data_IF_407002643279
#
_entry.id   IF_407002643279
#
_cell.length_a   1.000
_cell.length_b   1.000
_cell.length_c   1.000
_cell.angle_alpha   90.00
_cell.angle_beta   90.00
_cell.angle_gamma   90.00
#
_symmetry.space_group_name_H-M   'P 1'
#
loop_
_entity.id
_entity.type
_entity.pdbx_description
1 polymer ?
#
# COMPACT_ATOMS: atom_id res chain seq x y z
N UNK A 1 3.94 16.26 -9.30
CA UNK A 1 5.29 15.61 -10.16
C UNK A 1 5.97 17.16 -10.48
N UNK A 2 6.47 17.60 -11.65
CA UNK A 2 7.14 18.43 -11.45
C UNK A 2 6.74 20.32 -10.92
N UNK A 3 5.82 20.57 -10.86
CA UNK A 3 5.09 21.20 -9.99
C UNK A 3 5.39 20.93 -8.79
N UNK A 4 5.29 19.91 -8.22
CA UNK A 4 5.72 19.85 -6.79
C UNK A 4 7.22 19.80 -6.53
N UNK A 5 8.26 19.35 -7.51
CA UNK A 5 9.47 19.19 -7.62
C UNK A 5 9.96 21.08 -7.44
N UNK A 6 9.38 22.08 -8.46
CA UNK A 6 9.25 23.29 -8.35
C UNK A 6 8.87 23.82 -6.52
N UNK A 7 7.94 23.88 -6.20
CA UNK A 7 7.69 23.86 -5.00
C UNK A 7 8.65 23.99 -3.94
N UNK A 8 9.39 22.75 -3.85
CA UNK A 8 9.88 21.87 -3.12
C UNK A 8 11.45 22.14 -3.11
N UNK A 9 11.76 23.34 -4.24
CA UNK A 9 13.25 23.03 -4.99
C UNK A 9 14.22 22.35 -4.84
N UNK A 10 13.18 21.07 -5.72
CA UNK A 10 13.97 20.12 -5.33
C UNK A 10 14.97 19.49 -4.14
N UNK A 11 14.75 19.95 -2.88
CA UNK A 11 15.38 20.02 -1.91
C UNK A 11 14.28 19.60 -0.66
N UNK A 12 15.03 20.77 1.09
CA UNK A 12 14.21 20.92 1.77
C UNK A 12 14.20 21.98 2.14
N UNK A 13 14.53 23.56 1.18
CA UNK A 13 14.22 24.67 1.16
C UNK A 13 13.14 25.52 0.10
N UNK A 14 12.38 24.77 -0.08
CA UNK A 14 11.33 25.32 -1.18
C UNK A 14 10.32 26.15 -0.41
N UNK A 15 10.00 26.71 -1.20
CA UNK A 15 8.18 28.02 -0.84
C UNK A 15 7.44 26.45 0.01
N UNK A 16 7.11 25.61 -0.38
CA UNK A 16 6.33 24.51 0.05
C UNK A 16 7.27 23.40 0.47
N UNK A 17 7.86 23.16 1.64
CA UNK A 17 8.90 21.70 2.02
C UNK A 17 7.74 20.54 2.12
N UNK A 18 8.45 19.58 1.76
CA UNK A 18 7.83 18.30 2.10
C UNK A 18 7.66 17.84 3.43
N UNK A 19 6.23 17.91 3.95
CA UNK A 19 6.08 17.65 5.04
C UNK A 19 4.99 16.23 5.13
N UNK A 20 4.95 14.64 5.49
CA UNK A 20 4.12 13.95 5.18
C UNK A 20 2.60 14.29 6.58
N UNK A 21 3.68 14.63 7.15
CA UNK A 21 2.65 15.22 8.91
C UNK A 21 1.27 16.36 7.84
N UNK A 22 1.40 17.06 7.57
CA UNK A 22 0.80 18.38 7.49
C UNK A 22 0.18 18.09 5.97
N UNK A 23 0.54 17.22 5.24
CA UNK A 23 -0.19 16.55 3.73
C UNK A 23 0.06 17.65 2.70
N UNK A 24 1.19 18.55 2.95
CA UNK A 24 1.82 19.86 2.33
C UNK A 24 1.29 19.73 0.77
N UNK A 25 1.00 20.64 0.20
CA UNK A 25 0.32 20.16 -1.35
C UNK A 25 1.34 19.76 -2.22
N UNK A 26 3.09 20.30 -2.39
CA UNK A 26 3.78 19.66 -2.49
C UNK A 26 4.07 18.34 -2.79
N UNK A 27 3.71 17.57 -0.91
CA UNK A 27 3.87 16.48 -0.80
C UNK A 27 2.62 15.34 -1.71
N UNK A 28 1.33 16.38 -1.79
CA UNK A 28 0.19 15.31 -2.25
C UNK A 28 0.49 15.65 -4.29
N UNK A 29 0.80 16.33 -4.42
CA UNK A 29 1.34 16.83 -5.96
C UNK A 29 2.41 15.55 -6.70
N UNK A 30 3.20 15.22 -5.51
CA UNK A 30 4.32 14.25 -5.62
C UNK A 30 3.90 12.93 -5.50
N UNK A 31 2.67 12.61 -4.45
CA UNK A 31 2.20 11.33 -4.40
C UNK A 31 1.44 11.04 -5.03
N UNK A 32 0.33 11.58 -5.95
CA UNK A 32 -0.34 11.54 -6.83
C UNK A 32 -0.19 11.37 -8.57
N UNK A 33 1.17 11.95 -8.33
CA UNK A 33 2.15 11.75 -9.53
C UNK A 33 2.49 10.65 -10.02
N UNK A 34 3.08 10.24 -8.96
CA UNK A 34 3.97 8.53 -8.60
C UNK A 34 2.79 7.68 -8.47
N UNK A 35 1.64 7.48 -8.11
CA UNK A 35 0.23 7.14 -8.07
C UNK A 35 -0.54 6.76 -9.41
N UNK A 36 -0.50 7.55 -10.52
CA UNK A 36 -0.59 8.17 -11.79
C UNK A 36 0.27 7.46 -12.93
N UNK A 37 0.94 7.39 -12.25
CA UNK A 37 2.36 6.65 -13.12
C UNK A 37 2.39 5.31 -13.09
N UNK A 38 2.00 4.99 -11.41
CA UNK A 38 1.92 3.05 -11.24
C UNK A 38 0.95 3.17 -11.96
N UNK A 39 -0.26 3.95 -11.85
CA UNK A 39 -1.48 3.42 -12.72
C UNK A 39 -1.13 2.97 -14.16
N UNK A 40 -0.92 3.86 -14.99
CA UNK A 40 -0.45 3.76 -16.07
C UNK A 40 0.35 2.59 -16.41
N UNK A 41 1.12 2.08 -15.71
CA UNK A 41 2.30 1.01 -15.71
C UNK A 41 1.72 -0.12 -15.62
N UNK A 42 0.63 -0.05 -14.57
CA UNK A 42 -0.36 -1.59 -14.01
C UNK A 42 -1.23 -1.74 -15.27
N UNK A 43 -1.66 -0.88 -15.85
CA UNK A 43 -2.74 -0.44 -16.84
C UNK A 43 -2.35 -1.16 -18.31
N UNK A 44 -1.03 -0.28 -18.84
CA UNK A 44 -0.35 -1.22 -19.54
C UNK A 44 0.05 -2.45 -19.70
N UNK A 45 0.13 -2.99 -18.61
CA UNK A 45 0.89 -4.54 -18.12
C UNK A 45 -0.52 -5.48 -18.07
N UNK A 46 -1.67 -4.83 -17.72
CA UNK A 46 -2.86 -5.93 -17.22
C UNK A 46 -3.34 -5.73 -18.71
N UNK A 47 -4.19 -4.05 -19.07
CA UNK A 47 -4.82 -4.48 -20.30
C UNK A 47 -4.66 -4.21 -21.56
N UNK A 48 -3.14 -3.69 -21.58
CA UNK A 48 -2.25 -3.57 -23.17
C UNK A 48 -1.55 -5.06 -23.47
N UNK A 49 -0.63 -5.23 -22.52
CA UNK A 49 0.09 -6.80 -22.92
C UNK A 49 -0.72 -8.30 -22.60
N UNK A 50 -1.77 -8.06 -21.56
CA UNK A 50 -2.29 -9.06 -20.60
C UNK A 50 -1.51 -10.13 -20.11
N UNK A 51 -0.29 -9.67 -20.03
CA UNK A 51 0.67 -10.67 -18.91
C UNK A 51 0.08 -10.80 -18.06
N UNK A 52 -1.28 -10.64 -17.49
CA UNK A 52 -1.09 -10.70 -16.05
C UNK A 52 -2.83 -10.26 -15.82
N UNK A 53 -3.16 -11.24 -15.33
CA UNK A 53 -5.01 -10.86 -14.51
C UNK A 53 -4.96 -9.97 -13.59
N UNK A 54 -4.30 -9.34 -12.84
CA UNK A 54 -4.75 -8.34 -11.92
C UNK A 54 -4.50 -8.79 -10.22
N UNK A 55 -4.54 -10.35 -10.18
CA UNK A 55 -4.29 -10.74 -8.92
C UNK A 55 -2.88 -10.96 -8.03
N UNK A 56 -2.62 -10.41 -7.12
CA UNK A 56 -3.87 -10.57 -5.94
C UNK A 56 -4.18 -9.24 -5.64
N UNK A 57 -3.76 -7.61 -6.53
CA UNK A 57 -4.11 -6.46 -6.25
C UNK A 57 -5.64 -6.46 -6.13
N UNK A 58 -6.44 -7.55 -7.36
CA UNK A 58 -7.82 -7.20 -7.22
C UNK A 58 -8.37 -7.75 -6.31
N UNK A 59 -7.87 -9.60 -6.15
CA UNK A 59 -8.48 -9.82 -4.60
C UNK A 59 -8.26 -9.02 -3.18
N UNK A 60 -7.17 -8.48 -3.04
CA UNK A 60 -6.93 -7.59 -2.15
C UNK A 60 -8.31 -6.38 -1.96
N UNK A 61 -8.14 -6.06 -3.17
CA UNK A 61 -9.08 -4.57 -3.67
C UNK A 61 -10.74 -5.02 -3.10
N UNK A 62 -11.13 -6.07 -3.45
CA UNK A 62 -12.50 -6.25 -3.37
C UNK A 62 -12.84 -6.47 -1.85
N UNK A 63 -12.38 -6.73 -0.77
CA UNK A 63 -12.17 -6.70 0.43
C UNK A 63 -11.63 -5.89 1.30
N UNK A 64 -11.43 -4.64 0.86
CA UNK A 64 -10.26 -3.56 1.18
C UNK A 64 -10.44 -3.21 2.84
N UNK A 65 -11.49 -2.84 2.84
CA UNK A 65 -12.07 -2.72 4.29
C UNK A 65 -11.90 -3.51 5.34
N UNK A 66 -12.59 -4.75 5.48
CA UNK A 66 -12.06 -6.13 5.93
C UNK A 66 -10.75 -6.60 6.39
N UNK A 67 -9.98 -6.20 5.02
CA UNK A 67 -8.49 -6.41 5.48
C UNK A 67 -8.09 -5.08 6.43
N UNK A 68 -8.16 -3.82 6.03
CA UNK A 68 -7.93 -2.87 6.91
C UNK A 68 -8.23 -3.25 8.32
N UNK A 69 -9.79 -2.94 8.52
CA UNK A 69 -10.33 -3.32 9.94
C UNK A 69 -9.66 -4.69 10.90
N UNK A 70 -9.51 -5.46 10.11
CA UNK A 70 -9.06 -7.05 10.44
C UNK A 70 -7.61 -6.68 10.81
N UNK A 71 -6.83 -6.52 9.72
CA UNK A 71 -5.17 -5.88 10.61
C UNK A 71 -5.04 -4.63 11.41
N UNK A 72 -5.89 -3.22 11.47
CA UNK A 72 -5.49 -3.25 12.95
C UNK A 72 -6.46 -3.95 13.86
N UNK A 73 -7.30 -4.62 13.75
CA UNK A 73 -8.00 -5.22 14.81
C UNK A 73 -6.26 -6.81 15.55
N UNK A 74 -5.95 -7.01 15.06
CA UNK A 74 -4.70 -8.18 14.77
C UNK A 74 -3.42 -7.42 14.89
N UNK A 75 -3.14 -6.33 14.85
CA UNK A 75 -2.02 -5.95 14.77
C UNK A 75 -0.57 -5.94 15.19
N UNK A 76 -1.13 -6.56 17.10
CA UNK A 76 -0.31 -7.19 18.33
C UNK A 76 -0.27 -8.50 18.58
N UNK A 77 -1.50 -9.36 17.26
CA UNK A 77 -1.58 -10.57 17.74
C UNK A 77 -1.33 -11.56 17.04
N UNK A 78 -0.71 -12.70 17.81
CA UNK A 78 -0.50 -14.03 17.42
C UNK A 78 -1.12 -14.26 16.58
N UNK A 79 -1.11 -14.86 15.20
CA UNK A 79 0.15 -14.80 14.18
C UNK A 79 0.60 -13.44 13.35
N UNK A 80 -0.71 -12.54 13.55
CA UNK A 80 -0.33 -11.05 12.52
C UNK A 80 1.01 -10.57 13.01
N UNK A 81 1.01 -10.47 14.00
CA UNK A 81 2.51 -9.34 14.88
C UNK A 81 2.64 -10.31 16.21
N UNK A 82 4.16 -10.10 16.56
CA UNK A 82 4.38 -10.19 17.89
C UNK A 82 5.73 -9.21 18.19
N UNK A 83 5.70 -9.64 19.46
CA UNK A 83 6.47 -8.44 20.00
C UNK A 83 8.11 -8.74 19.62
N UNK A 84 9.29 -8.31 19.09
CA UNK A 84 10.42 -8.37 19.07
C UNK A 84 11.37 -8.31 20.00
N UNK A 85 11.99 -8.98 20.37
CA UNK A 85 12.75 -9.04 21.84
C UNK A 85 13.93 -7.86 21.09
N UNK A 86 14.26 -8.23 20.42
CA UNK A 86 15.58 -7.56 19.39
C UNK A 86 15.34 -7.22 18.27
N UNK A 87 14.70 -5.98 18.17
CA UNK A 87 14.24 -5.57 16.62
C UNK A 87 15.48 -5.21 16.06
N UNK A 88 15.72 -5.90 14.94
CA UNK A 88 16.38 -5.62 13.46
C UNK A 88 15.76 -5.29 12.29
N UNK A 89 16.27 -4.47 11.57
CA UNK A 89 15.33 -4.24 10.59
C UNK A 89 15.48 -5.61 9.43
N UNK A 90 15.76 -6.63 9.98
CA UNK A 90 15.68 -7.94 9.49
C UNK A 90 14.57 -8.29 9.81
N UNK A 91 14.83 -8.74 10.95
CA UNK A 91 13.58 -9.26 12.14
C UNK A 91 11.68 -8.28 11.63
N UNK A 92 11.80 -6.94 12.04
CA UNK A 92 11.33 -6.13 11.17
C UNK A 92 10.79 -6.60 9.72
N UNK A 93 11.25 -6.58 9.18
CA UNK A 93 10.54 -6.98 7.66
C UNK A 93 10.51 -8.46 7.19
N UNK A 94 10.95 -9.30 8.13
CA UNK A 94 10.61 -10.98 8.16
C UNK A 94 8.90 -10.84 8.58
N UNK A 95 8.82 -10.09 9.62
CA UNK A 95 7.33 -10.09 10.67
C UNK A 95 6.69 -9.39 9.38
N UNK A 96 6.79 -8.30 8.66
CA UNK A 96 5.80 -7.47 7.77
C UNK A 96 5.71 -8.51 6.04
N UNK A 97 6.37 -9.30 6.31
CA UNK A 97 6.15 -10.04 4.90
C UNK A 97 5.28 -11.30 5.29
N UNK A 98 5.61 -11.47 6.21
CA UNK A 98 4.55 -13.08 7.29
C UNK A 98 2.94 -12.34 7.80
N UNK A 99 3.47 -11.04 7.69
CA UNK A 99 1.28 -10.46 7.91
C UNK A 99 1.33 -10.44 6.83
N UNK A 100 1.78 -9.50 5.42
CA UNK A 100 1.58 -9.51 4.22
C UNK A 100 1.04 -10.66 3.96
N UNK A 101 1.55 -12.01 3.39
CA UNK A 101 1.41 -13.00 2.84
C UNK A 101 0.27 -13.28 3.51
N UNK A 102 0.41 -13.89 5.24
CA UNK A 102 -1.01 -14.15 5.67
C UNK A 102 -2.24 -13.12 5.16
N UNK A 103 -2.29 -12.10 5.24
CA UNK A 103 -3.58 -11.39 4.82
C UNK A 103 -3.48 -11.34 3.05
N UNK A 104 -2.82 -11.39 2.65
CA UNK A 104 -3.26 -11.96 0.98
C UNK A 104 -3.77 -13.35 1.02
N UNK A 105 -3.34 -14.16 1.57
CA UNK A 105 -3.85 -15.40 1.71
C UNK A 105 -5.44 -15.37 2.10
N UNK A 106 -5.75 -14.91 3.29
CA UNK A 106 -6.85 -14.29 3.73
C UNK A 106 -7.96 -13.73 2.27
N UNK A 107 -7.13 -12.56 1.65
CA UNK A 107 -7.94 -12.24 0.44
C UNK A 107 -8.46 -13.13 -0.06
N UNK A 108 -7.63 -14.13 -0.58
CA UNK A 108 -7.53 -14.77 -1.45
C UNK A 108 -8.73 -15.75 -1.62
N UNK A 109 -8.56 -16.42 0.09
CA UNK A 109 -10.11 -16.79 0.54
C UNK A 109 -11.55 -16.52 0.29
N UNK A 110 -10.67 -14.95 0.46
CA UNK A 110 -12.49 -14.54 0.55
C UNK A 110 -13.16 -14.36 -0.42
N UNK A 111 -11.88 -14.22 -1.74
CA UNK A 111 -12.52 -13.53 -2.94
C UNK A 111 -13.09 -15.34 -3.52
N UNK A 112 -12.68 -16.25 -3.41
CA UNK A 112 -13.01 -17.22 -3.97
C UNK A 112 -14.12 -18.15 -3.05
N UNK A 113 -14.32 -17.46 -1.67
CA UNK A 113 -16.31 -17.82 -1.25
C UNK A 113 -17.17 -16.86 -1.77
N UNK A 114 -16.68 -15.77 -2.66
CA UNK A 114 -17.44 -14.77 -3.33
C UNK A 114 -18.12 -14.03 -2.15
N UNK A 115 -17.47 -13.92 -0.87
CA UNK A 115 -17.94 -12.84 0.31
C UNK A 115 -17.71 -11.71 0.13
N UNK A 116 -18.29 -10.97 -0.96
CA UNK A 116 -17.78 -9.36 -1.14
C UNK A 116 -18.37 -8.32 0.05
N UNK A 117 -18.00 -8.22 1.35
CA UNK A 117 -17.90 -6.75 2.33
C UNK A 117 -18.25 -5.54 1.74
N UNK A 118 -19.29 -5.28 0.94
CA UNK A 118 -19.51 -3.84 0.42
C UNK A 118 -20.22 -3.26 1.42
N UNK A 119 -19.90 -1.70 1.70
CA UNK A 119 -20.15 -0.88 2.75
C UNK A 119 -21.27 -0.14 1.63
#
# INVERSE_FOLDING_TARGET
GVTAGCLCDWGYGGVIPLSKNMMTTSFVLSTSSFAFLLFAFLYYMIDGLRIWSGAPFTYAGANAIFLYVGHYLTMNQFPWGWQLVNPTHGTALAMNIWTTTLWAFIAYLLYRKDIIITV
#
